data_IF_645727024232
#
_entry.id   IF_645727024232
#
_cell.length_a   1.000
_cell.length_b   1.000
_cell.length_c   1.000
_cell.angle_alpha   90.00
_cell.angle_beta   90.00
_cell.angle_gamma   90.00
#
_symmetry.space_group_name_H-M   'P 1'
#
loop_
_entity.id
_entity.type
_entity.pdbx_description
1 polymer ?
#
# COMPACT_ATOMS: atom_id res chain seq x y z
N UNK A 1 -46.21 14.52 -12.61
CA UNK A 1 -44.95 14.15 -11.01
C UNK A 1 -44.26 14.72 -11.58
N UNK A 2 -43.73 15.82 -10.54
CA UNK A 2 -42.37 16.56 -10.64
C UNK A 2 -42.32 15.86 -8.72
N UNK A 3 -40.76 15.04 -8.77
CA UNK A 3 -40.28 14.49 -7.49
C UNK A 3 -39.81 15.65 -6.91
N UNK A 4 -39.84 16.21 -6.10
CA UNK A 4 -38.96 17.68 -5.43
C UNK A 4 -37.54 16.70 -5.49
N UNK A 5 -37.13 17.84 -4.93
CA UNK A 5 -35.21 16.52 -5.06
C UNK A 5 -35.08 17.49 -3.57
N UNK A 6 -34.93 16.51 -2.89
CA UNK A 6 -35.13 16.33 -1.05
C UNK A 6 -33.36 16.46 -0.52
N UNK A 7 -33.31 17.46 -0.37
CA UNK A 7 -31.40 18.16 -0.13
C UNK A 7 -31.34 17.42 1.42
N UNK A 8 -30.68 16.43 1.83
CA UNK A 8 -30.26 15.80 2.98
C UNK A 8 -29.75 17.04 3.52
N UNK A 9 -30.25 17.17 4.75
CA UNK A 9 -29.65 18.32 5.26
C UNK A 9 -28.53 17.62 6.65
N UNK A 10 -26.99 17.61 6.07
CA UNK A 10 -26.24 16.98 6.43
C UNK A 10 -25.65 18.30 7.83
N UNK A 11 -25.48 17.31 8.91
CA UNK A 11 -25.50 18.24 10.45
C UNK A 11 -23.83 19.23 10.16
N UNK A 12 -23.36 19.95 10.89
CA UNK A 12 -21.95 20.60 10.80
C UNK A 12 -21.34 19.58 10.40
N UNK A 13 -20.79 19.34 9.26
CA UNK A 13 -19.56 18.81 8.51
C UNK A 13 -18.48 19.73 8.07
N UNK A 14 -17.21 19.67 8.60
CA UNK A 14 -16.04 20.20 7.95
C UNK A 14 -14.80 19.20 7.03
N UNK A 15 -14.87 20.12 6.05
CA UNK A 15 -14.27 19.33 4.99
C UNK A 15 -12.38 19.83 5.47
N UNK A 16 -12.18 17.98 5.53
CA UNK A 16 -10.95 18.62 5.61
C UNK A 16 -9.75 17.75 4.13
N UNK A 17 -9.30 18.45 3.77
CA UNK A 17 -8.61 18.20 2.10
C UNK A 17 -7.52 17.21 2.43
N UNK A 18 -6.81 17.43 3.64
CA UNK A 18 -5.61 16.67 3.85
C UNK A 18 -5.84 15.20 3.79
N UNK A 19 -7.11 15.47 4.83
CA UNK A 19 -7.50 13.86 4.69
C UNK A 19 -8.34 12.90 3.37
N UNK A 20 -8.76 13.81 3.19
CA UNK A 20 -9.07 13.16 1.29
C UNK A 20 -8.06 13.00 0.57
N UNK A 21 -7.04 13.88 0.93
CA UNK A 21 -5.86 13.44 -0.39
C UNK A 21 -5.28 12.28 0.16
N UNK A 22 -4.79 12.14 1.28
CA UNK A 22 -4.41 10.80 2.07
C UNK A 22 -5.29 9.82 1.08
N UNK A 23 -6.60 9.71 1.46
CA UNK A 23 -7.64 8.45 1.05
C UNK A 23 -7.28 8.37 -0.05
N UNK A 24 -7.00 9.54 -0.87
CA UNK A 24 -6.91 9.54 -2.56
C UNK A 24 -5.61 8.58 -2.63
N UNK A 25 -4.34 9.10 -1.78
CA UNK A 25 -2.98 8.45 -2.03
C UNK A 25 -3.31 6.82 -1.32
N UNK A 26 -3.90 6.69 -0.37
CA UNK A 26 -4.46 4.85 0.03
C UNK A 26 -4.33 4.05 -0.99
N UNK A 27 -6.07 4.76 -1.60
CA UNK A 27 -6.91 4.19 -3.61
C UNK A 27 -5.78 4.12 -4.13
N UNK A 28 -4.79 5.01 -4.79
CA UNK A 28 -3.84 4.65 -5.70
C UNK A 28 -3.06 3.38 -5.00
N UNK A 29 -2.49 3.29 -4.10
CA UNK A 29 -1.71 2.28 -3.98
C UNK A 29 -2.22 1.23 -4.24
N UNK A 30 -3.47 0.95 -2.73
CA UNK A 30 -4.43 -0.11 -2.95
C UNK A 30 -4.65 -0.75 -4.29
N UNK A 31 -4.49 0.08 -5.02
CA UNK A 31 -5.39 -0.34 -6.44
C UNK A 31 -4.74 -0.13 -7.78
N UNK A 32 -3.07 0.04 -7.15
CA UNK A 32 -2.33 -0.06 -8.42
C UNK A 32 -2.57 1.04 -9.35
N UNK A 33 -3.13 2.18 -8.88
CA UNK A 33 -3.93 3.01 -10.25
C UNK A 33 -2.63 3.81 -10.77
N UNK A 34 -2.84 4.00 -12.19
CA UNK A 34 -1.81 4.99 -13.09
C UNK A 34 -1.99 6.32 -11.93
N UNK A 35 -0.65 6.95 -11.62
CA UNK A 35 -0.85 8.35 -11.10
C UNK A 35 -1.72 9.31 -12.14
N UNK A 36 -1.58 9.65 -13.52
CA UNK A 36 -2.45 10.36 -14.38
C UNK A 36 -3.86 10.16 -14.18
N UNK A 37 -4.37 9.43 -12.95
CA UNK A 37 -5.56 9.22 -12.68
C UNK A 37 -6.48 10.64 -12.63
N UNK A 38 -5.52 11.20 -12.07
CA UNK A 38 -5.85 12.47 -11.10
C UNK A 38 -6.66 13.29 -12.24
N UNK A 39 -5.68 13.50 -13.44
CA UNK A 39 -5.71 14.42 -14.56
C UNK A 39 -6.70 14.04 -15.73
N UNK A 40 -7.63 12.95 -15.26
CA UNK A 40 -8.62 11.90 -16.10
C UNK A 40 -10.07 13.23 -15.76
N UNK A 41 -10.82 13.51 -17.37
CA UNK A 41 -11.46 14.49 -17.03
C UNK A 41 -12.93 13.26 -16.21
N UNK A 42 -13.09 12.27 -16.24
CA UNK A 42 -13.92 11.92 -15.61
C UNK A 42 -14.02 11.61 -14.20
N UNK A 43 -12.71 12.03 -13.91
CA UNK A 43 -12.30 11.56 -12.13
C UNK A 43 -12.53 12.72 -11.59
N UNK A 44 -12.30 14.00 -12.30
CA UNK A 44 -11.74 15.49 -12.09
C UNK A 44 -13.68 15.77 -12.08
N UNK A 45 -14.34 15.34 -12.68
CA UNK A 45 -15.58 15.75 -12.64
C UNK A 45 -16.72 14.98 -11.60
N UNK A 46 -16.13 13.40 -11.40
CA UNK A 46 -17.03 12.63 -10.32
C UNK A 46 -16.76 13.62 -8.76
N UNK A 47 -15.33 13.84 -8.84
CA UNK A 47 -14.79 14.02 -7.42
C UNK A 47 -15.55 15.71 -7.47
N UNK A 48 -15.18 16.78 -7.80
CA UNK A 48 -16.11 18.05 -7.84
C UNK A 48 -17.83 17.65 -7.72
N UNK A 49 -18.51 16.86 -8.49
CA UNK A 49 -19.76 16.32 -7.76
C UNK A 49 -19.83 16.06 -6.34
N UNK A 50 -18.71 15.54 -5.92
CA UNK A 50 -18.63 14.85 -4.80
C UNK A 50 -18.63 16.01 -3.61
N UNK A 51 -18.01 16.57 -3.70
CA UNK A 51 -17.14 17.24 -2.99
C UNK A 51 -16.37 18.38 -3.99
N UNK A 52 -17.17 19.72 -3.97
CA UNK A 52 -16.73 21.17 -4.85
C UNK A 52 -15.34 21.55 -3.83
N UNK A 53 -15.28 21.43 -3.02
CA UNK A 53 -14.31 22.06 -2.06
C UNK A 53 -13.01 21.40 -2.49
N UNK A 54 -13.26 19.99 -2.63
CA UNK A 54 -11.77 19.55 -2.78
C UNK A 54 -10.76 19.74 -4.25
N UNK A 55 -9.61 20.34 -3.71
CA UNK A 55 -8.79 20.78 -4.75
C UNK A 55 -7.97 19.41 -5.35
N UNK A 56 -8.23 19.40 -5.99
CA UNK A 56 -7.50 18.01 -6.81
C UNK A 56 -6.08 17.98 -7.19
N UNK A 57 -5.66 17.50 -6.40
CA UNK A 57 -3.92 17.59 -6.36
C UNK A 57 -3.33 17.26 -7.95
N UNK A 58 -2.26 18.04 -8.24
CA UNK A 58 -1.55 17.46 -9.18
C UNK A 58 -0.48 16.19 -9.14
N UNK A 59 -0.14 15.54 -10.27
CA UNK A 59 0.39 14.31 -10.34
C UNK A 59 1.62 14.31 -9.41
N UNK A 60 2.33 15.33 -9.45
CA UNK A 60 3.28 15.72 -8.69
C UNK A 60 3.02 15.57 -7.02
N UNK A 61 2.38 16.00 -6.59
CA UNK A 61 1.87 16.30 -5.31
C UNK A 61 1.21 15.21 -4.82
N UNK A 62 0.46 14.16 -6.02
CA UNK A 62 0.18 12.37 -5.04
C UNK A 62 1.31 12.30 -4.85
N UNK A 63 2.56 12.21 -6.03
CA UNK A 63 3.49 11.00 -6.06
C UNK A 63 3.85 11.43 -4.87
N UNK A 64 4.13 12.68 -4.00
CA UNK A 64 4.83 13.17 -2.61
C UNK A 64 3.62 12.40 -1.62
N UNK A 65 2.89 12.95 -1.82
CA UNK A 65 1.71 12.00 -0.79
C UNK A 65 1.86 10.19 -0.89
N UNK A 66 2.03 10.13 -1.37
CA UNK A 66 2.31 8.66 -1.88
C UNK A 66 3.78 7.86 -0.89
N UNK A 67 4.88 8.69 -1.56
CA UNK A 67 6.06 8.55 -0.79
C UNK A 67 5.95 8.90 0.79
N UNK A 68 5.60 9.51 1.40
CA UNK A 68 5.21 10.64 2.59
C UNK A 68 4.74 9.43 3.18
N UNK A 69 3.19 8.48 2.56
CA UNK A 69 2.73 7.44 3.36
C UNK A 69 3.73 6.18 3.37
N UNK A 70 4.55 5.88 2.61
CA UNK A 70 5.41 4.50 2.24
C UNK A 70 6.85 4.97 3.45
N UNK A 71 7.14 6.03 3.52
CA UNK A 71 7.91 6.48 4.55
C UNK A 71 7.27 6.22 6.12
N UNK A 72 6.68 6.91 6.39
CA UNK A 72 5.52 6.82 7.68
C UNK A 72 5.05 5.41 7.93
N UNK A 73 5.11 4.37 6.72
CA UNK A 73 4.44 3.16 7.07
C UNK A 73 6.24 2.44 7.11
N UNK A 74 7.42 2.48 6.32
CA UNK A 74 8.50 2.49 6.94
C UNK A 74 8.90 2.60 8.15
N UNK A 75 8.34 3.50 9.08
CA UNK A 75 9.06 4.13 9.84
C UNK A 75 8.56 3.18 11.42
N UNK A 76 7.12 2.95 11.19
CA UNK A 76 6.06 2.11 11.58
C UNK A 76 6.79 0.50 11.78
N UNK A 77 6.69 0.35 10.91
CA UNK A 77 7.83 -1.18 10.59
C UNK A 77 8.84 -1.05 11.36
N UNK A 78 9.64 0.07 11.14
CA UNK A 78 11.08 -0.38 11.73
C UNK A 78 11.10 0.01 13.36
N UNK A 79 10.45 0.32 13.43
CA UNK A 79 9.94 0.89 14.96
C UNK A 79 9.40 -0.53 15.92
N UNK A 80 8.11 -1.12 15.43
CA UNK A 80 7.85 -2.91 15.50
C UNK A 80 9.21 -3.64 15.70
N UNK A 81 10.38 -3.96 14.39
CA UNK A 81 11.29 -4.40 14.22
C UNK A 81 12.30 -4.48 15.33
N UNK A 82 12.67 -2.84 15.97
CA UNK A 82 13.68 -2.61 16.83
C UNK A 82 12.98 -2.79 18.27
N UNK A 83 11.64 -3.25 18.44
CA UNK A 83 11.05 -3.82 19.46
C UNK A 83 11.53 -5.24 19.90
N UNK A 84 12.08 -5.85 18.70
CA UNK A 84 11.98 -7.14 18.73
C UNK A 84 13.49 -8.00 19.30
N UNK A 85 13.50 -8.21 20.62
CA UNK A 85 14.66 -8.47 21.33
C UNK A 85 15.47 -9.64 20.41
N UNK A 86 14.89 -10.80 19.75
CA UNK A 86 15.54 -11.49 19.10
C UNK A 86 15.93 -11.20 18.29
N UNK A 87 16.75 -11.22 17.22
CA UNK A 87 17.69 -11.75 16.24
C UNK A 87 16.30 -12.05 15.02
N UNK A 88 16.42 -11.57 14.13
CA UNK A 88 15.62 -12.09 13.19
C UNK A 88 15.90 -11.83 12.02
N UNK A 89 16.10 -13.04 10.52
CA UNK A 89 16.40 -13.03 9.27
C UNK A 89 15.09 -12.75 8.99
N UNK A 90 14.97 -12.40 7.63
CA UNK A 90 13.62 -12.30 6.81
C UNK A 90 14.35 -12.29 5.74
N UNK A 91 14.07 -13.50 4.53
CA UNK A 91 14.61 -14.34 3.68
C UNK A 91 13.33 -13.59 2.47
N UNK A 92 13.43 -13.25 1.73
CA UNK A 92 12.40 -13.03 0.79
C UNK A 92 12.65 -13.65 -0.64
N UNK A 93 11.90 -14.49 -0.76
CA UNK A 93 12.37 -15.54 -2.59
C UNK A 93 11.93 -15.32 -3.09
N UNK A 94 12.35 -14.16 -4.07
CA UNK A 94 11.04 -14.30 -5.64
C UNK A 94 11.37 -15.10 -6.26
N UNK A 95 10.34 -16.05 -7.17
CA UNK A 95 10.83 -17.24 -8.25
C UNK A 95 9.67 -16.67 -9.23
N UNK A 96 9.95 -16.85 -10.52
CA UNK A 96 8.96 -16.68 -11.92
C UNK A 96 9.07 -18.03 -11.79
N UNK A 97 7.40 -18.72 -11.73
CA UNK A 97 6.96 -19.85 -12.42
C UNK A 97 7.15 -19.49 -14.60
N UNK A 98 7.88 -19.98 -14.71
CA UNK A 98 7.91 -20.20 -16.42
C UNK A 98 6.67 -20.58 -16.96
N UNK A 99 5.79 -21.19 -16.22
CA UNK A 99 4.58 -21.58 -17.12
C UNK A 99 3.62 -20.57 -16.91
N UNK A 100 3.48 -19.67 -16.03
CA UNK A 100 2.53 -18.62 -15.88
C UNK A 100 2.45 -17.21 -16.22
N UNK A 101 3.75 -16.97 -16.02
CA UNK A 101 4.32 -15.56 -16.17
C UNK A 101 4.16 -14.84 -14.77
N UNK A 102 3.82 -15.80 -13.75
CA UNK A 102 3.71 -14.99 -12.30
C UNK A 102 4.77 -15.08 -11.30
N UNK A 103 5.21 -13.75 -10.62
CA UNK A 103 5.89 -13.86 -9.87
C UNK A 103 5.57 -14.83 -8.66
N UNK A 104 5.84 -14.93 -8.27
CA UNK A 104 5.80 -15.15 -6.48
C UNK A 104 7.13 -14.82 -5.42
N UNK A 105 6.21 -14.54 -3.76
CA UNK A 105 7.52 -14.01 -3.12
C UNK A 105 6.95 -14.88 -1.85
N UNK A 106 8.01 -15.18 -1.19
CA UNK A 106 8.24 -16.41 0.31
C UNK A 106 8.74 -15.31 1.18
N UNK A 107 8.04 -14.70 1.83
CA UNK A 107 8.86 -14.23 3.03
C UNK A 107 8.91 -15.40 4.20
N UNK A 108 9.88 -15.86 4.67
CA UNK A 108 10.47 -16.35 5.72
C UNK A 108 10.70 -15.21 6.92
N UNK A 109 10.54 -15.82 7.98
CA UNK A 109 11.09 -15.23 9.20
C UNK A 109 12.10 -16.29 10.29
N UNK A 110 12.77 -16.27 10.50
CA UNK A 110 13.65 -17.32 11.15
C UNK A 110 14.39 -16.64 12.93
N UNK A 111 14.26 -16.81 13.90
CA UNK A 111 15.06 -16.45 15.20
C UNK A 111 16.38 -17.49 14.50
N UNK A 112 17.63 -15.76 14.60
CA UNK A 112 19.42 -16.31 14.61
C UNK A 112 19.65 -16.30 15.60
N UNK A 113 19.05 -16.57 16.83
CA UNK A 113 19.84 -17.22 18.12
C UNK A 113 19.16 -18.07 18.89
N UNK A 114 19.34 -19.47 18.24
CA UNK A 114 18.88 -21.03 19.15
C UNK A 114 20.06 -21.37 19.54
N UNK A 115 20.53 -21.03 20.37
CA UNK A 115 21.71 -22.05 21.41
C UNK A 115 20.72 -22.68 22.01
N UNK A 116 20.08 -23.84 21.68
CA UNK A 116 19.60 -25.42 22.59
C UNK A 116 18.24 -24.84 23.77
N UNK A 117 17.22 -24.95 23.37
CA UNK A 117 16.12 -25.25 24.13
C UNK A 117 15.02 -25.84 23.24
N UNK A 118 14.50 -27.02 23.17
CA UNK A 118 13.33 -27.72 23.00
C UNK A 118 12.05 -27.17 23.14
N UNK A 119 11.76 -25.71 22.55
CA UNK A 119 10.26 -25.13 23.11
C UNK A 119 9.84 -24.94 21.20
N UNK A 120 9.28 -25.73 20.93
CA UNK A 120 7.94 -25.49 19.79
C UNK A 120 7.65 -24.27 19.95
N UNK A 121 8.03 -24.66 18.09
CA UNK A 121 6.50 -24.17 17.74
C UNK A 121 6.60 -22.46 17.25
N UNK A 122 6.78 -21.82 17.29
CA UNK A 122 6.63 -20.25 16.80
C UNK A 122 7.16 -20.26 15.41
N UNK A 123 5.41 -20.24 15.24
CA UNK A 123 4.71 -20.05 13.84
C UNK A 123 6.04 -19.41 12.83
N UNK A 124 6.64 -20.25 11.78
CA UNK A 124 6.84 -20.00 10.40
C UNK A 124 6.00 -19.81 9.45
N UNK A 125 5.37 -18.45 9.11
CA UNK A 125 4.49 -17.91 8.52
C UNK A 125 4.76 -17.72 6.84
N UNK A 126 4.57 -18.91 6.23
CA UNK A 126 5.08 -18.97 4.64
C UNK A 126 3.55 -17.87 4.16
N UNK A 127 3.66 -16.80 3.82
CA UNK A 127 3.10 -15.76 3.16
C UNK A 127 3.55 -16.02 1.74
N UNK A 128 2.70 -17.05 1.07
CA UNK A 128 2.70 -16.93 -0.35
C UNK A 128 1.67 -16.23 -1.54
N UNK A 129 2.39 -14.72 -1.91
CA UNK A 129 1.63 -14.55 -2.92
C UNK A 129 1.91 -13.74 -4.49
N UNK A 130 1.23 -14.20 -5.41
CA UNK A 130 1.55 -13.68 -6.67
C UNK A 130 1.70 -12.34 -6.66
N UNK A 131 3.36 -12.02 -7.20
CA UNK A 131 4.02 -11.19 -7.19
C UNK A 131 3.79 -10.48 -8.92
N UNK A 132 3.37 -9.04 -9.10
CA UNK A 132 3.27 -8.56 -10.43
C UNK A 132 4.22 -7.29 -10.33
N UNK A 133 5.44 -7.75 -11.09
CA UNK A 133 6.72 -6.84 -11.75
C UNK A 133 6.10 -5.81 -11.71
N UNK A 134 6.15 -4.59 -11.22
CA UNK A 134 6.27 -3.41 -11.52
C UNK A 134 8.23 -3.09 -11.82
N UNK A 135 8.04 -1.98 -13.19
CA UNK A 135 9.44 -2.52 -13.20
C UNK A 135 10.63 -2.44 -12.76
N UNK A 136 11.73 -2.94 -12.91
CA UNK A 136 13.27 -2.74 -12.47
C UNK A 136 13.30 -3.57 -11.06
N UNK A 137 13.88 -5.07 -10.93
CA UNK A 137 14.90 -5.07 -10.25
C UNK A 137 15.51 -6.40 -10.89
N UNK A 138 16.08 -6.68 -11.74
CA UNK A 138 16.69 -7.69 -12.42
C UNK A 138 17.31 -8.29 -11.47
N UNK A 139 17.06 -9.88 -11.00
CA UNK A 139 17.99 -10.92 -9.91
C UNK A 139 18.82 -11.80 -10.82
N UNK A 140 19.78 -11.47 -10.25
CA UNK A 140 21.29 -12.10 -10.68
C UNK A 140 21.23 -13.57 -9.92
N UNK A 141 20.73 -14.18 -11.18
CA UNK A 141 21.48 -15.77 -11.05
C UNK A 141 22.20 -15.93 -10.14
N UNK A 142 22.26 -16.20 -8.53
CA UNK A 142 23.70 -16.93 -7.90
C UNK A 142 23.69 -18.35 -8.53
N UNK A 143 24.60 -18.89 -9.78
CA UNK A 143 24.88 -20.20 -9.20
C UNK A 143 25.93 -20.73 -8.56
#
# INVERSE_FOLDING_TARGET
>A
MSKANAKPELGNYTFDQDFVRRELGNMIILHEYPLPIVDHVGFRRYSSALQPLFKIPTRNTVKNDIINIYEHEKEQVMKLLEGIRSKVAITTDLWTSGNQKKGFMAVTEKPKDMGNTNEIGKKCSLITQPYVPTHTTRARQAI
#
